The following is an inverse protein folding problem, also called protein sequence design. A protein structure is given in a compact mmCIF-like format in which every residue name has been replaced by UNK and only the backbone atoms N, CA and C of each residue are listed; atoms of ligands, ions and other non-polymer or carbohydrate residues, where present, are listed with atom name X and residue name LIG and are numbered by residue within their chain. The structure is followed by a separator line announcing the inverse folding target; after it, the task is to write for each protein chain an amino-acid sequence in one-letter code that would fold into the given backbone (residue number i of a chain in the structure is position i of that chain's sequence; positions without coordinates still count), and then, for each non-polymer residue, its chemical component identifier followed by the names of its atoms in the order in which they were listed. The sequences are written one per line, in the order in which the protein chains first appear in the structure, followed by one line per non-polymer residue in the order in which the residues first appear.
data_IF_998647513425
#
_entry.id   IF_998647513425
#
_cell.length_a   1.000
_cell.length_b   1.000
_cell.length_c   1.000
_cell.angle_alpha   90.00
_cell.angle_beta   90.00
_cell.angle_gamma   90.00
#
_symmetry.space_group_name_H-M   'P 1'
#
loop_
_entity.id
_entity.type
_entity.pdbx_description
1 polymer ?
#
# COMPACT_ATOMS: atom_id res chain seq x y z
N UNK A 1 13.45 15.01 -15.67
CA UNK A 1 12.52 13.42 -15.25
C UNK A 1 11.32 13.63 -16.17
N UNK A 2 11.00 12.38 -17.06
CA UNK A 2 9.66 12.62 -17.92
C UNK A 2 8.57 12.75 -16.87
N UNK A 3 7.47 13.61 -16.77
CA UNK A 3 6.12 13.52 -15.90
C UNK A 3 5.62 11.94 -16.25
N UNK A 4 4.44 11.62 -15.26
CA UNK A 4 3.53 10.42 -15.73
C UNK A 4 2.76 11.51 -16.97
N UNK A 5 2.41 10.11 -18.24
CA UNK A 5 1.47 10.79 -19.56
C UNK A 5 0.19 10.83 -19.02
N UNK A 6 -0.42 10.09 -17.77
CA UNK A 6 -1.65 10.07 -17.52
C UNK A 6 -1.90 11.16 -16.85
N UNK A 7 -3.51 11.73 -16.78
CA UNK A 7 -3.56 13.20 -15.88
C UNK A 7 -3.82 12.67 -14.63
N UNK A 8 -3.84 11.11 -14.53
CA UNK A 8 -4.58 10.62 -13.26
C UNK A 8 -3.36 9.27 -12.86
N UNK A 9 -4.39 8.73 -12.57
CA UNK A 9 -3.04 6.95 -12.50
C UNK A 9 -3.22 6.58 -13.52
N UNK A 10 -1.70 5.98 -13.90
CA UNK A 10 -1.29 5.42 -14.72
C UNK A 10 -1.15 3.85 -14.18
N UNK A 11 -2.15 3.39 -15.69
CA UNK A 11 -2.36 2.13 -15.75
C UNK A 11 -1.37 0.95 -15.49
N UNK A 12 -0.24 1.24 -16.36
CA UNK A 12 1.01 0.35 -15.42
C UNK A 12 1.81 0.24 -15.02
N UNK A 13 1.45 1.17 -13.56
CA UNK A 13 1.70 0.84 -12.12
C UNK A 13 1.58 -0.29 -11.78
N UNK A 14 0.16 -0.72 -12.11
CA UNK A 14 -0.56 -2.01 -11.34
C UNK A 14 0.42 -2.81 -11.81
N UNK A 15 1.17 -3.12 -12.40
CA UNK A 15 2.24 -4.47 -12.76
C UNK A 15 3.07 -4.54 -11.63
N UNK A 16 3.39 -3.57 -10.97
CA UNK A 16 4.19 -2.82 -10.17
C UNK A 16 3.98 -2.23 -8.68
N UNK A 17 2.82 -3.11 -8.34
CA UNK A 17 1.81 -2.81 -6.86
C UNK A 17 2.63 -2.44 -5.72
N UNK A 18 3.53 -3.75 -5.50
CA UNK A 18 4.34 -4.08 -4.27
C UNK A 18 5.39 -2.60 -4.10
N UNK A 19 6.02 -2.15 -4.86
CA UNK A 19 6.32 -0.76 -5.02
C UNK A 19 5.96 0.15 -4.89
N UNK A 20 4.81 0.56 -5.89
CA UNK A 20 3.98 1.49 -5.88
C UNK A 20 3.43 2.09 -4.86
N UNK A 21 2.46 0.76 -4.07
CA UNK A 21 1.51 1.05 -2.38
C UNK A 21 2.80 1.54 -1.58
N UNK A 22 4.47 0.79 -1.46
CA UNK A 22 5.04 1.18 -0.49
C UNK A 22 5.36 2.53 -0.53
N UNK A 23 5.37 3.06 -2.00
CA UNK A 23 5.67 4.52 -1.75
C UNK A 23 4.51 5.33 -1.71
N UNK A 24 3.58 5.03 -2.42
CA UNK A 24 1.96 5.91 -1.83
C UNK A 24 2.11 5.80 -0.31
N UNK A 25 2.50 4.40 0.68
CA UNK A 25 1.88 4.89 1.70
C UNK A 25 3.08 5.89 2.44
N UNK A 26 4.67 5.44 2.04
CA UNK A 26 5.87 6.18 2.60
C UNK A 26 4.92 8.01 2.30
N UNK A 27 4.66 8.26 1.12
CA UNK A 27 4.88 10.12 0.57
C UNK A 27 3.59 10.21 1.08
N UNK A 28 2.56 9.33 1.42
CA UNK A 28 0.87 10.03 2.29
C UNK A 28 1.10 10.04 3.88
N UNK A 29 2.35 9.23 4.27
CA UNK A 29 2.75 9.86 6.19
C UNK A 29 3.89 10.82 5.66
N UNK A 30 4.60 11.51 4.85
CA UNK A 30 5.21 12.57 4.58
C UNK A 30 4.55 13.58 4.21
N UNK A 31 3.70 13.74 3.31
CA UNK A 31 2.66 14.85 2.73
C UNK A 31 2.04 15.12 4.26
N UNK A 32 1.39 14.16 4.94
CA UNK A 32 0.38 14.61 5.62
C UNK A 32 1.19 15.47 7.30
N UNK A 33 2.21 14.83 7.63
CA UNK A 33 3.11 14.84 8.79
C UNK A 33 3.36 16.21 8.58
N UNK A 34 3.34 17.26 8.55
CA UNK A 34 3.66 18.77 8.30
C UNK A 34 2.17 19.28 8.34
N UNK A 35 1.17 18.85 8.11
CA UNK A 35 -0.26 19.54 7.92
C UNK A 35 -0.90 19.18 9.18
N UNK A 36 -0.53 18.68 10.03
CA UNK A 36 -1.19 17.63 10.82
C UNK A 36 -0.97 19.04 12.12
N UNK A 37 -2.26 18.68 12.75
CA UNK A 37 -2.23 19.52 14.08
C UNK A 37 -1.53 19.16 15.34
N UNK A 38 -0.94 19.83 16.24
CA UNK A 38 0.01 19.57 17.59
C UNK A 38 -0.80 18.47 18.10
N UNK A 39 0.32 17.11 18.61
CA UNK A 39 -0.14 16.05 19.07
C UNK A 39 -0.85 15.03 18.26
N UNK A 40 -0.57 15.37 16.76
CA UNK A 40 -1.08 14.29 15.72
C UNK A 40 0.08 13.90 15.25
N UNK A 41 0.35 12.47 15.02
CA UNK A 41 1.66 11.78 14.66
C UNK A 41 1.19 10.82 13.20
N UNK A 42 1.46 11.39 11.72
CA UNK A 42 1.75 9.94 11.09
C UNK A 42 2.55 8.80 10.93
N UNK A 43 2.19 8.17 10.91
CA UNK A 43 3.51 7.02 11.16
C UNK A 43 2.65 6.09 10.19
N UNK A 44 3.13 4.93 9.42
CA UNK A 44 3.75 4.09 8.15
C UNK A 44 3.65 2.54 9.26
N UNK A 45 2.47 1.89 9.38
CA UNK A 45 2.71 0.66 9.89
C UNK A 45 2.54 -0.25 8.80
N UNK A 46 3.26 -1.32 9.36
CA UNK A 46 3.47 -2.91 8.96
C UNK A 46 2.40 -4.15 9.61
N UNK A 47 1.47 -4.49 8.48
CA UNK A 47 0.85 -5.83 9.28
C UNK A 47 0.91 -6.99 8.36
N UNK A 48 1.33 -8.22 9.10
CA UNK A 48 1.30 -9.34 8.24
C UNK A 48 -0.53 -10.36 7.60
N UNK A 49 -0.47 -10.42 6.57
CA UNK A 49 -1.87 -11.05 5.83
C UNK A 49 -1.33 -12.83 5.79
N UNK A 50 -1.80 -13.09 7.48
CA UNK A 50 -1.60 -14.92 6.95
C UNK A 50 -2.66 -15.41 6.07
N UNK A 51 -2.01 -16.42 5.50
CA UNK A 51 -3.05 -17.57 4.89
C UNK A 51 -3.85 -18.19 5.56
N UNK A 52 -4.70 -17.90 5.49
CA UNK A 52 -5.74 -18.60 6.75
C UNK A 52 -5.85 -19.86 5.60
N UNK A 53 -5.03 -21.41 5.81
CA UNK A 53 -5.30 -22.44 5.59
C UNK A 53 -5.84 -23.24 6.46
N UNK A 54 -5.67 -23.04 7.88
CA UNK A 54 -5.94 -23.53 9.16
C UNK A 54 -6.55 -22.63 10.05
N UNK A 55 -8.20 -22.70 10.26
CA UNK A 55 -8.94 -22.11 11.44
C UNK A 55 -8.30 -22.45 12.67
N UNK A 56 -7.03 -21.74 12.84
CA UNK A 56 -6.83 -21.88 14.42
C UNK A 56 -6.69 -20.52 15.07
N UNK A 57 -7.73 -20.07 16.53
CA UNK A 57 -7.36 -19.30 16.95
C UNK A 57 -5.91 -19.14 17.84
N UNK A 58 -6.00 -17.74 17.27
CA UNK A 58 -5.09 -16.85 18.62
C UNK A 58 -5.03 -15.74 18.03
N UNK A 59 -5.26 -15.05 19.53
CA UNK A 59 -5.35 -14.02 20.00
C UNK A 59 -3.65 -13.32 20.02
N UNK A 60 -2.85 -12.77 18.43
CA UNK A 60 -1.39 -12.24 18.66
C UNK A 60 -1.65 -10.86 18.72
N UNK A 61 -1.12 -10.30 19.85
CA UNK A 61 -0.97 -9.14 20.53
C UNK A 61 0.76 -9.23 20.44
N UNK A 62 1.46 -8.09 19.60
CA UNK A 62 2.50 -7.75 19.41
C UNK A 62 3.73 -7.89 18.32
N UNK A 63 4.03 -6.74 17.80
CA UNK A 63 5.17 -5.95 17.73
C UNK A 63 6.23 -6.45 17.31
N UNK A 64 7.16 -6.27 16.39
CA UNK A 64 8.30 -6.59 15.60
C UNK A 64 9.76 -6.84 16.31
N UNK A 65 10.28 -7.72 16.84
CA UNK A 65 11.58 -7.50 17.66
C UNK A 65 12.80 -7.59 16.54
N UNK A 66 13.82 -6.51 16.59
CA UNK A 66 15.19 -6.59 16.12
C UNK A 66 15.84 -7.91 16.81
N UNK A 67 16.34 -8.52 16.04
CA UNK A 67 17.79 -9.56 16.56
C UNK A 67 18.71 -9.54 15.90
N UNK A 68 19.75 -8.56 17.04
CA UNK A 68 20.85 -8.62 17.14
C UNK A 68 21.42 -10.45 17.71
N UNK A 69 22.24 -10.35 16.67
CA UNK A 69 23.39 -12.11 17.32
C UNK A 69 24.97 -11.57 17.49
N UNK A 70 25.05 -11.77 18.79
CA UNK A 70 26.21 -11.12 19.08
C UNK A 70 26.91 -12.64 18.94
N UNK A 71 28.18 -13.03 18.30
CA UNK A 71 29.00 -14.53 17.97
C UNK A 71 29.78 -14.67 19.39
N UNK A 72 29.83 -15.03 20.41
CA UNK A 72 30.75 -15.81 21.19
C UNK A 72 31.87 -16.60 20.68
N UNK A 73 33.09 -16.11 20.26
CA UNK A 73 34.11 -17.36 19.64
C UNK A 73 34.46 -18.15 20.62
N UNK A 74 34.85 -19.48 20.25
CA UNK A 74 35.58 -20.11 21.19
C UNK A 74 36.67 -20.82 19.98
N UNK A 75 37.85 -20.49 20.50
CA UNK A 75 38.65 -21.48 20.11
C UNK A 75 39.58 -22.78 20.74
N UNK A 76 40.16 -23.89 20.09
CA UNK A 76 40.82 -25.01 20.38
C UNK A 76 41.05 -25.96 19.81
N UNK A 77 42.36 -26.74 19.01
CA UNK A 77 43.03 -26.98 19.06
C UNK A 77 43.64 -27.96 18.17
N UNK A 78 44.63 -27.64 17.53
CA UNK A 78 45.75 -29.18 17.37
C UNK A 78 45.80 -29.40 16.04
N UNK A 79 46.86 -29.22 15.01
CA UNK A 79 47.58 -29.77 13.99
C UNK A 79 47.95 -29.27 12.73
N UNK A 80 49.52 -29.67 12.77
CA UNK A 80 50.17 -28.35 11.90
C UNK A 80 50.36 -29.34 10.58
N UNK A 81 50.01 -29.15 9.52
CA UNK A 81 50.74 -29.28 7.91
C UNK A 81 51.01 -28.10 7.46
N UNK A 82 51.29 -27.84 7.09
CA UNK A 82 52.41 -26.75 5.76
C UNK A 82 51.78 -27.69 4.39
N UNK A 83 50.79 -26.33 3.43
CA UNK A 83 50.62 -27.06 2.60
C UNK A 83 50.17 -25.37 1.52
N UNK A 84 50.80 -25.37 0.78
CA UNK A 84 50.92 -23.89 -0.39
C UNK A 84 49.56 -23.59 -0.34
N UNK A 85 49.66 -22.19 -0.08
CA UNK A 85 48.56 -21.22 -0.81
C UNK A 85 48.04 -21.08 -2.25
N UNK A 86 47.47 -21.97 -2.72
CA UNK A 86 46.19 -21.90 -3.75
C UNK A 86 45.03 -21.17 -3.02
N UNK A 87 44.82 -19.72 -3.23
CA UNK A 87 43.84 -18.85 -3.17
C UNK A 87 42.46 -19.34 -4.13
N UNK A 88 42.00 -20.53 -4.33
CA UNK A 88 40.59 -20.88 -4.65
C UNK A 88 39.72 -20.40 -4.14
N UNK A 89 38.74 -19.32 -4.36
CA UNK A 89 37.76 -18.96 -3.35
C UNK A 89 36.59 -20.00 -3.03
N UNK A 90 36.54 -20.29 -2.01
CA UNK A 90 35.95 -21.74 -1.64
C UNK A 90 34.23 -20.85 -1.94
N UNK A 91 33.68 -21.55 -3.09
CA UNK A 91 32.40 -21.15 -2.85
C UNK A 91 31.66 -22.10 -1.88
N UNK A 92 30.97 -21.17 -0.84
CA UNK A 92 29.46 -22.18 -0.26
C UNK A 92 28.74 -22.57 -1.29
N UNK A 93 28.39 -24.11 -1.28
CA UNK A 93 27.55 -24.34 -1.63
C UNK A 93 26.19 -23.84 -0.98
N UNK A 94 25.17 -23.26 -1.43
CA UNK A 94 23.97 -22.88 -0.80
C UNK A 94 23.31 -24.01 -0.42
N UNK A 95 22.99 -24.48 0.90
CA UNK A 95 21.89 -25.68 1.17
C UNK A 95 20.69 -25.14 0.64
N UNK A 96 20.02 -25.39 0.02
CA UNK A 96 18.45 -25.00 -0.37
C UNK A 96 18.14 -25.78 0.76
N UNK A 97 16.94 -24.96 1.53
CA UNK A 97 16.23 -25.26 2.32
C UNK A 97 14.58 -24.97 2.00
N UNK A 98 13.56 -25.38 1.74
CA UNK A 98 12.51 -24.97 1.83
C UNK A 98 12.25 -24.08 2.92
N UNK A 99 11.95 -23.19 1.79
CA UNK A 99 10.80 -21.79 2.56
C UNK A 99 9.55 -21.64 2.36
N UNK A 100 8.53 -22.13 3.68
CA UNK A 100 7.84 -21.48 3.71
C UNK A 100 7.68 -20.23 3.12
N UNK A 101 6.76 -19.74 2.23
CA UNK A 101 6.04 -18.29 1.58
C UNK A 101 5.56 -17.25 3.01
N UNK A 102 6.74 -16.48 3.45
CA UNK A 102 5.96 -15.37 4.39
C UNK A 102 5.09 -14.70 3.65
N UNK A 103 4.03 -14.55 4.23
CA UNK A 103 2.34 -13.95 3.91
C UNK A 103 2.77 -12.24 3.47
N UNK A 104 2.44 -11.95 2.58
CA UNK A 104 2.57 -10.68 2.29
C UNK A 104 2.58 -9.48 3.07
N UNK A 105 3.15 -8.69 3.50
CA UNK A 105 3.13 -7.73 4.38
C UNK A 105 2.43 -6.56 3.50
N UNK A 106 1.42 -6.51 4.36
CA UNK A 106 0.50 -4.74 4.61
C UNK A 106 0.59 -3.97 4.79
N UNK A 107 0.73 -3.09 4.12
CA UNK A 107 1.19 -1.30 4.84
C UNK A 107 -0.09 0.06 4.54
N UNK A 108 -0.04 0.24 5.50
CA UNK A 108 -1.11 1.12 5.72
C UNK A 108 -0.47 2.71 6.60
N UNK A 109 -1.35 3.81 6.65
CA UNK A 109 -0.70 5.25 7.08
C UNK A 109 -1.67 4.84 8.32
N UNK A 110 -0.98 5.38 9.57
CA UNK A 110 -2.18 5.44 10.32
C UNK A 110 -1.69 7.09 11.24
N UNK A 111 -2.96 7.66 11.39
CA UNK A 111 -2.90 8.88 12.23
C UNK A 111 -2.98 8.77 13.76
N UNK A 112 -2.35 9.01 14.76
CA UNK A 112 -2.43 8.57 16.33
C UNK A 112 -2.22 10.00 16.59
N UNK A 113 -3.02 9.70 17.96
CA UNK A 113 -2.86 10.96 19.15
C UNK A 113 -2.14 10.79 19.83
N UNK A 114 -1.13 11.48 20.42
CA UNK A 114 0.54 11.42 21.07
C UNK A 114 -0.07 11.36 22.51
N UNK A 115 -0.81 12.62 22.89
CA UNK A 115 -1.27 12.55 24.01
C UNK A 115 -2.15 11.77 24.63
N UNK A 116 -2.87 10.64 23.87
CA UNK A 116 -3.60 9.79 24.42
C UNK A 116 -2.99 8.28 24.23
N UNK A 117 -1.87 8.59 24.51
CA UNK A 117 -0.96 7.19 24.62
C UNK A 117 -0.96 6.48 23.46
N UNK A 118 -0.78 7.29 21.98
CA UNK A 118 -0.98 6.64 20.87
C UNK A 118 -1.81 5.82 20.54
N UNK A 119 -3.20 6.65 20.55
CA UNK A 119 -4.48 5.88 20.42
C UNK A 119 -4.89 6.20 18.65
N UNK A 120 -4.84 5.29 17.55
CA UNK A 120 -5.39 5.46 16.36
C UNK A 120 -6.68 6.58 15.68
N UNK A 121 -6.36 7.69 15.77
CA UNK A 121 -7.66 8.45 14.98
C UNK A 121 -8.52 8.10 13.70
N UNK A 122 -7.49 8.51 12.57
CA UNK A 122 -7.60 7.67 10.98
C UNK A 122 -6.89 6.66 10.77
N UNK A 123 -7.01 5.75 9.79
CA UNK A 123 -6.46 4.60 9.26
C UNK A 123 -6.44 5.21 8.08
N UNK A 124 -5.12 4.91 7.04
CA UNK A 124 -5.48 5.25 5.29
C UNK A 124 -4.55 3.88 4.76
N UNK A 125 -6.02 3.25 4.44
CA UNK A 125 -5.30 2.20 3.36
C UNK A 125 -5.44 2.00 2.20
N UNK A 126 -4.06 2.24 1.54
CA UNK A 126 -4.45 1.74 -0.08
C UNK A 126 -4.09 0.08 -0.28
N UNK A 127 -5.34 0.23 -1.13
CA UNK A 127 -5.67 -1.58 -0.87
C UNK A 127 -4.45 -2.05 -1.69
N UNK A 128 -4.32 -3.41 -1.26
CA UNK A 128 -3.51 -4.53 -2.20
C UNK A 128 -4.28 -5.25 -3.02
N UNK A 129 -3.56 -6.28 -3.83
CA UNK A 129 -4.02 -7.34 -4.53
C UNK A 129 -4.84 -8.39 -3.69
N UNK A 130 -3.91 -8.56 -2.47
CA UNK A 130 -4.09 -9.51 -0.95
C UNK A 130 -5.48 -9.40 -1.06
N UNK A 131 -5.37 -8.01 -0.36
CA UNK A 131 -6.85 -7.05 0.07
C UNK A 131 -8.50 -7.71 -0.83
N UNK A 132 -7.75 -8.27 -1.82
CA UNK A 132 -8.78 -8.11 -2.88
C UNK A 132 -9.10 -10.12 -3.22
N UNK A 133 -8.00 -10.95 -2.87
CA UNK A 133 -7.87 -11.99 -2.99
C UNK A 133 -8.13 -13.13 -1.77
N UNK A 134 -6.93 -13.66 -1.00
CA UNK A 134 -7.01 -14.70 0.27
C UNK A 134 -7.05 -13.67 1.11
N UNK A 135 -6.28 -12.60 0.95
CA UNK A 135 -6.49 -11.51 2.48
C UNK A 135 -7.90 -10.44 2.63
N UNK A 136 -8.93 -11.25 2.18
CA UNK A 136 -10.08 -10.49 1.79
C UNK A 136 -10.90 -10.73 3.36
N UNK A 137 -10.80 -12.06 3.79
CA UNK A 137 -11.66 -11.82 4.92
C UNK A 137 -11.00 -11.32 6.11
N UNK A 138 -9.54 -11.28 6.17
CA UNK A 138 -8.83 -10.43 7.02
C UNK A 138 -9.45 -9.14 7.23
N UNK A 139 -8.99 -8.10 5.88
CA UNK A 139 -9.22 -7.29 5.52
C UNK A 139 -10.54 -6.37 6.35
N UNK A 140 -11.59 -7.37 5.86
CA UNK A 140 -13.17 -6.85 6.32
C UNK A 140 -13.49 -6.68 7.59
N UNK A 141 -12.56 -7.74 8.37
CA UNK A 141 -12.48 -7.86 9.39
C UNK A 141 -11.99 -6.66 10.27
N UNK A 142 -10.52 -6.38 9.54
CA UNK A 142 -9.99 -5.06 9.68
C UNK A 142 -10.59 -4.27 9.67
N UNK A 143 -11.57 -3.50 8.96
CA UNK A 143 -12.23 -2.47 8.77
C UNK A 143 -13.43 -2.42 9.94
N UNK A 144 -13.90 -3.11 10.09
CA UNK A 144 -15.26 -3.55 11.37
C UNK A 144 -14.54 -3.10 12.70
N UNK A 145 -13.25 -3.60 12.65
CA UNK A 145 -12.75 -3.15 14.14
C UNK A 145 -12.24 -2.30 14.22
N UNK A 146 -11.84 -1.43 13.23
CA UNK A 146 -11.45 -0.28 13.18
C UNK A 146 -12.54 0.93 13.12
N UNK A 147 -13.87 0.88 12.61
CA UNK A 147 -14.91 1.49 12.65
C UNK A 147 -15.48 1.42 14.24
N UNK A 148 -15.89 0.26 14.77
CA UNK A 148 -16.20 0.00 16.35
C UNK A 148 -14.97 0.56 16.93
N UNK A 149 -13.85 0.47 16.84
CA UNK A 149 -13.19 1.36 17.95
C UNK A 149 -13.10 2.62 17.64
N UNK A 150 -13.75 3.33 17.24
CA UNK A 150 -14.12 4.57 16.77
C UNK A 150 -12.85 5.41 15.86
N UNK A 151 -12.36 4.43 15.02
CA UNK A 151 -11.15 4.78 14.38
C UNK A 151 -11.96 5.37 12.99
N UNK A 152 -11.31 6.54 12.42
CA UNK A 152 -11.99 6.77 11.26
C UNK A 152 -11.19 6.51 10.16
N UNK A 153 -11.84 5.42 8.67
CA UNK A 153 -11.04 4.84 7.61
C UNK A 153 -11.14 5.90 6.59
N UNK A 154 -9.99 5.77 6.08
CA UNK A 154 -9.83 6.38 4.57
C UNK A 154 -9.29 4.56 3.99
N UNK A 155 -10.07 4.58 2.61
CA UNK A 155 -9.76 3.58 1.80
C UNK A 155 -9.41 4.11 0.62
N UNK A 156 -8.32 3.99 -0.20
CA UNK A 156 -7.94 4.22 -1.85
C UNK A 156 -7.38 2.85 -2.19
N UNK A 157 -8.36 2.96 -3.06
CA UNK A 157 -8.77 1.57 -4.52
C UNK A 157 -8.10 2.25 -5.78
N UNK A 158 -6.61 2.35 -5.66
CA UNK A 158 -5.98 2.11 -7.12
C UNK A 158 -6.16 0.77 -7.47
N UNK A 159 -6.39 0.04 -8.27
CA UNK A 159 -6.44 -1.31 -8.44
C UNK A 159 -7.45 -1.64 -9.26
N UNK A 160 -7.60 -1.75 -10.64
CA UNK A 160 -9.09 -2.28 -11.38
C UNK A 160 -9.02 -4.06 -11.20
N UNK A 161 -8.17 -4.44 -11.10
CA UNK A 161 -8.30 -5.80 -10.43
C UNK A 161 -9.21 -6.22 -9.41
N UNK A 162 -9.65 -7.25 -9.66
CA UNK A 162 -10.36 -7.79 -8.18
C UNK A 162 -11.82 -7.62 -7.29
N UNK A 163 -12.29 -8.10 -6.57
CA UNK A 163 -13.31 -7.87 -6.41
C UNK A 163 -13.74 -6.55 -5.28
N UNK A 164 -14.89 -6.06 -5.31
CA UNK A 164 -14.87 -4.90 -4.51
C UNK A 164 -15.15 -5.08 -2.91
N UNK A 165 -13.89 -4.75 -2.25
CA UNK A 165 -13.93 -5.02 -0.69
C UNK A 165 -13.96 -3.61 -0.04
N UNK A 166 -14.31 -2.60 -0.69
CA UNK A 166 -14.65 -1.11 0.52
C UNK A 166 -15.62 -1.77 1.29
N UNK A 167 -15.44 -0.37 2.82
CA UNK A 167 -16.29 -0.90 3.88
C UNK A 167 -18.15 -0.30 3.16
N UNK A 168 -17.71 0.80 1.87
CA UNK A 168 -19.45 0.82 1.23
C UNK A 168 -19.87 -0.24 0.41
N UNK A 169 -20.69 -1.13 1.12
CA UNK A 169 -21.05 -2.17 -0.19
C UNK A 169 -21.30 -1.81 -1.21
N UNK A 170 -20.86 -2.11 -2.51
CA UNK A 170 -21.35 -2.42 -4.20
C UNK A 170 -22.52 -1.58 -4.23
N UNK A 171 -23.38 -1.90 -3.70
CA UNK A 171 -24.76 -2.34 -3.82
C UNK A 171 -25.39 -0.55 -3.13
N UNK A 172 -25.10 -0.28 -2.93
CA UNK A 172 -25.20 1.44 -1.81
C UNK A 172 -24.42 2.12 -2.89
N UNK A 173 -23.34 1.82 -3.86
CA UNK A 173 -22.64 2.96 -4.84
C UNK A 173 -23.72 3.04 -6.48
N UNK A 174 -24.14 3.86 -6.53
CA UNK A 174 -24.92 3.92 -8.27
C UNK A 174 -23.92 3.95 -9.07
N UNK A 175 -24.75 2.84 -10.03
CA UNK A 175 -23.72 2.34 -11.59
C UNK A 175 -23.11 3.89 -11.72
N UNK A 176 -23.51 5.05 -12.35
CA UNK A 176 -22.68 6.16 -12.81
C UNK A 176 -21.38 6.47 -12.11
N UNK A 177 -21.73 5.94 -10.45
CA UNK A 177 -20.39 6.12 -9.47
C UNK A 177 -19.07 5.16 -9.62
N UNK A 178 -19.73 4.09 -10.06
CA UNK A 178 -18.65 2.74 -10.20
C UNK A 178 -18.10 3.33 -11.58
N UNK A 179 -16.40 4.12 -10.92
CA UNK A 179 -15.59 4.37 -11.97
C UNK A 179 -14.47 3.06 -11.41
N UNK A 180 -13.33 3.09 -12.50
CA UNK A 180 -12.32 1.80 -11.93
C UNK A 180 -11.35 1.74 -10.56
N UNK A 181 -11.39 3.11 -10.36
CA UNK A 181 -11.00 3.74 -8.92
C UNK A 181 -11.77 3.82 -8.08
N UNK A 182 -11.52 3.81 -7.23
CA UNK A 182 -12.08 4.01 -6.07
C UNK A 182 -11.75 4.57 -4.62
N UNK A 183 -12.47 5.70 -3.89
CA UNK A 183 -11.94 6.33 -2.63
C UNK A 183 -13.37 5.96 -1.94
N UNK A 184 -12.95 6.20 -0.69
CA UNK A 184 -14.11 5.85 0.50
C UNK A 184 -13.84 6.39 1.89
N UNK A 185 -14.07 7.41 2.30
CA UNK A 185 -14.20 7.83 3.79
C UNK A 185 -15.04 8.26 4.61
N UNK A 186 -14.72 6.65 5.59
CA UNK A 186 -15.56 7.08 6.45
C UNK A 186 -15.59 7.35 7.84
N UNK A 187 -15.83 8.71 8.11
CA UNK A 187 -16.01 9.19 9.83
C UNK A 187 -16.94 8.43 10.96
N UNK A 188 -15.82 7.59 11.45
CA UNK A 188 -16.64 6.65 12.71
C UNK A 188 -17.41 7.63 13.67
N UNK A 189 -17.73 8.71 13.38
CA UNK A 189 -18.58 9.49 14.49
C UNK A 189 -20.08 9.65 13.83
N UNK A 190 -20.03 9.15 12.48
CA UNK A 190 -21.19 8.73 11.76
C UNK A 190 -21.20 7.90 10.89
N UNK A 191 -20.60 6.54 11.65
CA UNK A 191 -20.54 4.95 11.09
C UNK A 191 -21.24 4.86 10.01
N UNK A 192 -22.63 5.25 9.81
CA UNK A 192 -23.36 4.92 8.94
C UNK A 192 -23.52 5.78 7.33
N UNK A 193 -22.78 6.94 7.19
CA UNK A 193 -22.23 7.88 6.21
C UNK A 193 -20.91 7.60 5.91
N UNK A 194 -20.77 7.72 4.96
CA UNK A 194 -19.58 7.55 3.78
C UNK A 194 -19.50 8.96 2.78
N UNK A 195 -17.97 9.10 2.13
CA UNK A 195 -18.34 9.77 1.30
C UNK A 195 -17.17 9.24 0.43
N UNK A 196 -18.00 8.61 -0.90
CA UNK A 196 -17.55 7.92 -2.17
C UNK A 196 -17.26 8.99 -2.60
N UNK A 197 -15.64 8.98 -3.12
CA UNK A 197 -15.09 10.03 -4.43
C UNK A 197 -14.59 9.15 -5.41
N UNK A 198 -15.65 8.73 -6.39
CA UNK A 198 -15.02 7.74 -8.03
C UNK A 198 -13.98 8.81 -8.64
N UNK A 199 -13.07 7.93 -9.22
CA UNK A 199 -12.08 7.60 -9.63
C UNK A 199 -11.97 7.65 -11.47
N UNK A 200 -12.49 8.59 -12.17
CA UNK A 200 -11.85 8.22 -13.36
C UNK A 200 -10.41 8.22 -13.45
N UNK A 201 -10.35 6.82 -14.67
CA UNK A 201 -8.87 6.77 -15.48
C UNK A 201 -8.35 8.22 -16.39
N UNK A 202 -9.51 9.11 -16.90
CA UNK A 202 -9.34 10.14 -17.58
C UNK A 202 -9.26 11.61 -17.07
N UNK A 203 -9.14 11.44 -15.57
CA UNK A 203 -9.52 12.67 -14.65
C UNK A 203 -8.36 12.67 -13.57
N UNK A 204 -7.83 14.06 -13.42
CA UNK A 204 -6.71 13.76 -12.25
C UNK A 204 -7.51 13.22 -11.09
N UNK A 205 -6.64 12.54 -9.77
CA UNK A 205 -6.87 12.06 -8.70
C UNK A 205 -6.99 13.47 -8.08
N UNK A 206 -8.45 13.09 -7.02
CA UNK A 206 -8.70 14.23 -6.07
C UNK A 206 -7.78 14.36 -5.31
N UNK A 207 -8.11 15.46 -4.93
CA UNK A 207 -7.81 15.71 -2.99
C UNK A 207 -8.78 15.73 -2.23
N UNK A 208 -8.48 14.60 -1.29
CA UNK A 208 -9.56 14.36 -0.30
C UNK A 208 -9.17 14.54 1.06
N UNK A 209 -10.21 14.75 2.43
CA UNK A 209 -10.57 15.17 3.51
C UNK A 209 -9.79 14.16 4.13
N UNK A 210 -9.21 14.32 5.11
CA UNK A 210 -8.63 13.47 6.12
C UNK A 210 -9.52 13.52 7.06
N UNK A 211 -10.58 12.85 8.03
CA UNK A 211 -11.03 13.19 9.16
C UNK A 211 -9.69 13.08 10.00
N UNK A 212 -9.87 14.28 10.88
CA UNK A 212 -9.27 14.45 12.33
C UNK A 212 -10.05 14.06 13.78
N UNK A 213 -9.71 14.55 14.95
CA UNK A 213 -10.37 14.59 16.13
C UNK A 213 -11.17 15.81 15.94
N UNK A 214 -12.16 16.22 16.67
CA UNK A 214 -13.42 17.53 17.07
C UNK A 214 -12.36 18.16 17.11
N UNK A 215 -12.69 19.45 16.35
CA UNK A 215 -12.03 21.05 16.24
C UNK A 215 -10.62 20.87 15.57
N UNK A 216 -10.16 19.81 15.00
CA UNK A 216 -8.95 19.90 14.61
C UNK A 216 -9.22 20.69 12.95
N UNK A 217 -7.85 21.23 13.15
CA UNK A 217 -7.79 21.85 11.14
C UNK A 217 -8.45 20.83 10.26
N UNK A 218 -8.97 21.40 9.07
CA UNK A 218 -9.01 20.48 7.85
C UNK A 218 -7.37 19.79 6.99
N UNK A 219 -7.42 18.53 7.24
CA UNK A 219 -6.44 17.97 6.52
C UNK A 219 -6.58 17.42 5.20
N UNK A 220 -5.82 18.10 4.16
CA UNK A 220 -6.62 17.22 2.88
C UNK A 220 -4.92 16.48 2.41
N UNK A 221 -4.88 15.41 1.63
CA UNK A 221 -3.98 14.69 0.94
C UNK A 221 -4.18 14.68 -0.32
N UNK A 222 -3.62 15.29 -1.00
CA UNK A 222 -3.64 15.40 -2.78
C UNK A 222 -2.92 13.88 -3.00
N UNK A 223 -4.15 13.45 -3.87
CA UNK A 223 -3.45 11.98 -4.04
C UNK A 223 -2.59 12.22 -5.60
N UNK A 224 -3.03 12.96 -6.37
CA UNK A 224 -2.64 13.46 -7.37
C UNK A 224 -0.67 13.66 -7.57
N UNK A 225 -0.40 14.62 -6.12
CA UNK A 225 0.78 14.85 -6.10
C UNK A 225 1.52 13.15 -5.77
N UNK A 226 1.04 12.53 -4.96
CA UNK A 226 1.18 11.14 -4.32
C UNK A 226 1.64 10.46 -5.30
N UNK A 227 1.15 9.88 -6.62
CA UNK A 227 1.13 9.65 -7.79
C UNK A 227 1.69 9.69 -8.73
N UNK A 228 1.95 10.95 -9.04
CA UNK A 228 3.20 11.60 -9.22
C UNK A 228 4.95 11.77 -8.89
N UNK A 229 4.79 11.82 -7.70
CA UNK A 229 6.09 11.23 -7.06
C UNK A 229 6.44 10.01 -7.45
N UNK A 230 5.37 8.76 -6.81
CA UNK A 230 5.68 7.33 -7.18
C UNK A 230 6.22 7.60 -8.15
N UNK A 231 5.56 7.95 -9.48
CA UNK A 231 5.91 7.73 -11.13
C UNK A 231 7.36 8.16 -11.23
N UNK A 232 7.47 9.52 -11.01
CA UNK A 232 8.89 9.96 -10.96
C UNK A 232 9.98 9.47 -10.24
N UNK A 233 10.17 9.47 -8.64
CA UNK A 233 11.11 9.04 -7.99
C UNK A 233 10.90 7.21 -7.79
N UNK A 234 10.07 6.60 -8.16
CA UNK A 234 9.92 5.52 -9.23
C UNK A 234 11.06 5.08 -9.65
N UNK A 235 11.64 6.25 -10.66
CA UNK A 235 12.00 5.72 -11.77
C UNK A 235 10.80 5.35 -13.33
N UNK A 236 9.73 5.14 -12.94
CA UNK A 236 8.91 4.75 -14.28
C UNK A 236 8.79 5.43 -15.37
N UNK A 237 9.65 6.09 -15.58
CA UNK A 237 10.25 7.24 -17.28
C UNK A 237 10.15 6.19 -18.32
N UNK A 238 10.65 4.41 -17.70
CA UNK A 238 11.16 3.47 -18.94
C UNK A 238 9.95 2.07 -18.98
N UNK A 239 8.79 2.69 -18.59
CA UNK A 239 7.72 1.89 -18.74
C UNK A 239 7.51 1.55 -20.23
N UNK A 240 7.64 -0.04 -20.64
CA UNK A 240 7.16 -0.41 -21.88
C UNK A 240 5.26 -0.52 -21.91
N UNK A 241 5.48 0.96 -22.88
CA UNK A 241 4.06 1.59 -23.46
C UNK A 241 3.20 0.78 -24.49
N UNK A 242 4.26 -0.24 -24.63
CA UNK A 242 3.55 -1.24 -25.97
C UNK A 242 3.16 -1.88 -26.02
N UNK A 243 3.16 -2.89 -24.43
CA UNK A 243 2.20 -3.43 -24.24
C UNK A 243 1.24 -3.18 -23.43
N UNK A 244 0.67 -3.99 -22.99
CA UNK A 244 -0.85 -3.36 -22.45
C UNK A 244 -0.72 -3.93 -21.22
N UNK A 245 -1.43 -2.95 -20.51
CA UNK A 245 -1.30 -2.99 -18.53
C UNK A 245 -2.08 -3.96 -18.30
N UNK A 246 -1.63 -4.14 -17.27
CA UNK A 246 -2.10 -5.35 -16.32
C UNK A 246 -3.01 -5.09 -15.30
N UNK A 247 -4.86 -5.21 -15.46
CA UNK A 247 -4.95 -5.67 -16.05
C UNK A 247 -5.31 -4.95 -17.70
N UNK A 248 -5.85 -5.56 -18.33
CA UNK A 248 -6.01 -4.44 -19.55
C UNK A 248 -6.92 -3.83 -19.91
N UNK A 249 -6.70 -2.78 -20.25
CA UNK A 249 -7.73 -1.65 -20.55
C UNK A 249 -8.89 -2.49 -21.95
N UNK A 250 -10.37 -2.33 -21.85
CA UNK A 250 -10.93 -2.11 -22.42
C UNK A 250 -12.09 -1.13 -23.70
N UNK A 251 -12.56 -1.22 -24.06
CA UNK A 251 -13.47 -0.61 -24.96
C UNK A 251 -12.71 1.09 -25.23
N UNK A 252 -13.76 2.17 -24.78
CA UNK A 252 -13.27 3.19 -24.71
C UNK A 252 -12.12 3.83 -24.36
N UNK A 253 -11.48 3.29 -23.16
CA UNK A 253 -10.52 3.58 -21.84
C UNK A 253 -9.08 2.92 -23.27
N UNK A 254 -9.43 1.55 -23.59
CA UNK A 254 -8.34 1.18 -24.34
C UNK A 254 -7.61 2.09 -25.28
N UNK A 255 -8.48 2.80 -26.42
CA UNK A 255 -8.46 3.47 -27.29
C UNK A 255 -8.10 4.79 -26.94
N UNK A 256 -8.92 5.31 -25.64
CA UNK A 256 -8.04 6.57 -25.33
C UNK A 256 -6.78 6.70 -24.95
N UNK A 257 -6.46 5.52 -23.85
CA UNK A 257 -5.29 5.35 -23.70
C UNK A 257 -4.12 4.95 -24.52
N UNK A 258 -4.39 4.66 -25.70
CA UNK A 258 -3.67 4.02 -26.98
C UNK A 258 -3.22 5.89 -27.92
N UNK A 259 -4.07 6.85 -27.94
CA UNK A 259 -4.31 8.07 -28.67
C UNK A 259 -2.91 8.41 -27.79
N UNK A 260 -3.35 8.75 -26.34
CA UNK A 260 -2.87 9.90 -25.32
C UNK A 260 -1.48 9.34 -25.13
N UNK A 261 -0.99 7.95 -25.53
CA UNK A 261 0.45 7.39 -25.60
C UNK A 261 1.14 7.94 -26.98
N UNK A 262 0.10 7.93 -27.83
CA UNK A 262 0.60 8.19 -29.04
C UNK A 262 1.16 9.40 -29.24
N UNK A 263 0.51 10.64 -29.17
CA UNK A 263 0.49 11.93 -28.75
C UNK A 263 1.76 12.53 -27.62
N UNK A 264 1.97 11.21 -26.84
CA UNK A 264 3.05 11.53 -25.98
C UNK A 264 4.41 11.14 -26.79
N UNK A 265 4.42 10.11 -27.66
CA UNK A 265 5.30 9.74 -28.67
C UNK A 265 5.99 8.76 -27.76
N UNK A 266 5.29 8.03 -26.71
CA UNK A 266 5.85 6.39 -26.46
C UNK A 266 4.99 5.19 -26.58
N UNK A 267 3.82 5.68 -27.88
CA UNK A 267 2.98 4.27 -28.19
C UNK A 267 3.04 4.81 -29.99
#
# INVERSE_FOLDING_TARGET
MKPNPFPGMNPWLEEFWGDVHTRLTTYASDLLQPCLPVGLRARVEEYVTVEDEFDASDESRYSPDVRVLERPGSFESGGVATAVASTTEAFAEPLIVTREIESETGRSVQIVDTRTGHRIVTSIEFLSPTNKSHGRQQYLRKQQQMLEGGVHLVEIDLLRGGPWVLSVPLRSVPQSHRQPYRICVVNARQPTKAEDYPVSLRLPLPSIRIPLRPGDAEVRLNLQTLVNMTYVNGGYEDLDYTRDPIPPLTGPDAEWAVQLLKDASLR
#
